data_IF_874247266500
#
_entry.id   IF_874247266500
#
_cell.length_a   1.000
_cell.length_b   1.000
_cell.length_c   1.000
_cell.angle_alpha   90.00
_cell.angle_beta   90.00
_cell.angle_gamma   90.00
#
_symmetry.space_group_name_H-M   'P 1'
#
loop_
_entity.id
_entity.type
_entity.pdbx_description
1 polymer ?
#
# COMPACT_ATOMS: atom_id res chain seq x y z
N UNK A 1 49.67 22.72 2.27
CA UNK A 1 47.51 23.08 2.67
C UNK A 1 47.22 22.70 0.89
N UNK A 2 46.98 21.55 0.92
CA UNK A 2 45.38 21.10 -0.60
C UNK A 2 44.41 20.46 0.44
N UNK A 3 43.44 20.83 -0.34
CA UNK A 3 42.25 20.50 0.46
C UNK A 3 41.81 19.22 -0.68
N UNK A 4 41.10 17.81 -0.16
CA UNK A 4 40.65 17.22 -0.10
C UNK A 4 39.46 16.41 0.47
N UNK A 5 38.23 16.83 0.65
CA UNK A 5 37.19 15.89 1.62
C UNK A 5 36.52 15.22 0.56
N UNK A 6 36.40 14.08 1.11
CA UNK A 6 35.38 12.93 0.50
C UNK A 6 35.40 11.79 1.35
N UNK A 7 34.15 11.75 2.08
CA UNK A 7 32.71 11.37 1.72
C UNK A 7 32.80 9.23 1.41
N UNK A 8 33.04 8.94 2.60
CA UNK A 8 31.82 7.78 2.56
C UNK A 8 31.26 7.66 1.38
N UNK A 9 31.23 6.64 0.74
CA UNK A 9 30.31 5.68 -0.44
C UNK A 9 30.10 4.40 0.79
N UNK A 10 29.12 4.25 1.43
CA UNK A 10 29.07 3.06 1.63
C UNK A 10 28.11 2.74 0.61
N UNK A 11 28.63 1.38 -0.21
CA UNK A 11 27.76 0.47 -1.51
C UNK A 11 26.68 0.20 -0.52
N UNK A 12 25.32 1.44 -0.52
CA UNK A 12 23.83 0.10 -0.44
C UNK A 12 23.64 -0.75 -1.30
N UNK A 13 23.91 -1.93 -1.27
CA UNK A 13 23.45 -3.02 -2.29
C UNK A 13 21.87 -2.75 -2.59
N UNK A 14 21.82 -2.01 -3.64
CA UNK A 14 20.83 -2.02 -4.30
C UNK A 14 19.82 -3.10 -4.20
N UNK A 15 19.13 -3.63 -3.21
CA UNK A 15 18.33 -4.61 -3.69
C UNK A 15 17.17 -4.46 -4.58
N UNK A 16 17.82 -5.21 -6.14
CA UNK A 16 16.81 -4.98 -7.32
C UNK A 16 15.92 -6.37 -7.08
N UNK A 17 14.59 -5.80 -6.12
CA UNK A 17 13.58 -6.56 -5.94
C UNK A 17 12.86 -6.42 -7.27
N UNK A 18 13.61 -7.35 -7.98
CA UNK A 18 12.79 -8.04 -9.36
C UNK A 18 11.55 -8.72 -8.88
N UNK A 19 10.54 -7.92 -10.18
CA UNK A 19 9.04 -8.76 -9.91
C UNK A 19 9.21 -9.49 -10.39
N UNK A 20 7.82 -10.68 -9.65
CA UNK A 20 7.80 -12.16 -9.55
C UNK A 20 7.93 -13.07 -8.21
N UNK A 21 7.66 -11.89 -7.32
CA UNK A 21 6.82 -12.66 -5.70
C UNK A 21 5.73 -12.02 -6.06
N UNK A 22 4.23 -12.36 -6.33
CA UNK A 22 3.21 -12.34 -6.06
C UNK A 22 3.04 -12.48 -4.43
N UNK A 23 3.39 -11.43 -3.38
CA UNK A 23 3.42 -11.76 -2.35
C UNK A 23 1.61 -12.15 -1.73
N UNK A 24 1.50 -13.43 -1.11
CA UNK A 24 0.15 -14.16 -0.87
C UNK A 24 0.43 -13.66 0.31
N UNK A 25 -0.95 -12.54 0.06
CA UNK A 25 -1.35 -11.83 1.68
C UNK A 25 -1.66 -13.15 2.05
N UNK A 26 -2.00 -12.83 3.56
CA UNK A 26 -1.87 -13.67 4.58
C UNK A 26 -3.72 -13.86 5.04
N UNK A 27 -4.35 -14.54 5.28
CA UNK A 27 -5.77 -14.41 5.08
C UNK A 27 -6.84 -13.29 5.73
N UNK A 28 -5.93 -12.29 6.53
CA UNK A 28 -6.35 -10.81 7.49
C UNK A 28 -6.10 -9.97 6.32
N UNK A 29 -5.12 -10.15 5.44
CA UNK A 29 -4.36 -9.17 4.08
C UNK A 29 -5.69 -9.09 2.76
N UNK A 30 -5.60 -10.64 2.85
CA UNK A 30 -7.22 -11.09 1.63
C UNK A 30 -8.50 -10.52 1.81
N UNK A 31 -8.86 -10.63 3.39
CA UNK A 31 -10.09 -10.04 3.77
C UNK A 31 -10.33 -8.28 3.87
N UNK A 32 -8.65 -7.90 3.87
CA UNK A 32 -8.71 -5.99 4.20
C UNK A 32 -9.02 -6.03 2.13
N UNK A 33 -8.41 -6.35 1.72
CA UNK A 33 -8.63 -5.93 0.07
C UNK A 33 -10.17 -6.66 -0.11
N UNK A 34 -10.27 -7.50 0.10
CA UNK A 34 -12.11 -7.61 -0.42
C UNK A 34 -13.09 -6.61 0.31
N UNK A 35 -12.59 -6.06 1.08
CA UNK A 35 -13.47 -5.39 2.04
C UNK A 35 -13.32 -3.78 1.47
N UNK A 36 -12.15 -3.53 0.90
CA UNK A 36 -12.12 -2.33 0.12
C UNK A 36 -12.44 -2.29 -1.21
N UNK A 37 -12.33 -3.72 -1.94
CA UNK A 37 -13.02 -4.01 -3.02
C UNK A 37 -14.38 -3.34 -3.01
N UNK A 38 -15.06 -4.24 -1.98
CA UNK A 38 -16.46 -3.93 -1.39
C UNK A 38 -16.99 -2.41 -1.41
N UNK A 39 -16.23 -1.82 0.10
CA UNK A 39 -16.50 -0.55 0.13
C UNK A 39 -16.67 0.53 -1.38
N UNK A 40 -15.65 0.15 -2.00
CA UNK A 40 -15.39 1.40 -3.28
C UNK A 40 -16.47 0.49 -5.00
N UNK A 41 -16.85 -0.69 -4.70
CA UNK A 41 -17.54 -1.23 -5.76
C UNK A 41 -18.72 -0.14 -6.29
N UNK A 42 -18.34 0.36 -7.26
CA UNK A 42 -19.39 1.34 -7.53
C UNK A 42 -19.91 0.38 -9.33
N UNK A 43 -21.43 -0.49 -9.32
CA UNK A 43 -21.61 -1.09 -10.46
C UNK A 43 -20.44 -2.68 -10.39
N UNK A 44 -20.31 -2.69 -11.88
CA UNK A 44 -20.02 -3.87 -11.95
C UNK A 44 -17.78 -3.94 -12.34
N UNK A 45 -17.56 -2.80 -11.50
CA UNK A 45 -16.18 -2.42 -11.53
C UNK A 45 -15.94 -3.49 -10.24
N UNK A 46 -16.80 -4.15 -9.64
CA UNK A 46 -16.33 -4.88 -8.37
C UNK A 46 -15.20 -6.10 -8.50
N UNK A 47 -14.23 -5.80 -9.00
CA UNK A 47 -13.01 -6.67 -9.84
C UNK A 47 -11.57 -5.73 -9.12
N UNK A 48 -10.66 -7.17 -8.66
CA UNK A 48 -9.66 -6.45 -7.84
C UNK A 48 -8.91 -5.82 -9.35
N UNK A 49 -8.96 -6.57 -10.57
CA UNK A 49 -8.53 -5.62 -11.97
C UNK A 49 -8.99 -4.65 -11.75
N UNK A 50 -9.96 -3.52 -11.67
CA UNK A 50 -9.83 -2.52 -12.05
C UNK A 50 -9.25 -1.24 -10.66
N UNK A 51 -8.98 -1.97 -9.57
CA UNK A 51 -7.92 -1.40 -8.56
C UNK A 51 -6.01 -1.42 -8.88
N UNK A 52 -5.70 -0.16 -8.04
CA UNK A 52 -4.43 -0.73 -7.96
C UNK A 52 -3.90 -0.62 -6.43
N UNK A 53 -3.31 -1.35 -5.66
CA UNK A 53 -3.10 -1.40 -5.05
C UNK A 53 -1.66 -1.66 -4.04
N UNK A 54 -1.45 -0.38 -3.15
CA UNK A 54 -0.56 -0.78 -2.66
C UNK A 54 -0.62 -1.36 -0.96
N UNK A 55 -0.31 -2.44 -0.35
CA UNK A 55 -0.72 -2.72 1.00
C UNK A 55 0.24 -2.87 1.46
N UNK A 56 0.20 -2.44 3.00
CA UNK A 56 1.22 -2.82 3.89
C UNK A 56 1.06 -3.33 5.14
N UNK A 57 1.50 -4.27 5.73
CA UNK A 57 1.60 -4.74 7.03
C UNK A 57 1.85 -4.40 7.88
N UNK A 58 1.90 -4.15 9.41
CA UNK A 58 2.77 -3.98 10.32
C UNK A 58 3.27 -5.18 11.09
N UNK A 59 4.67 -5.65 11.04
CA UNK A 59 5.18 -6.37 11.33
C UNK A 59 4.93 -7.01 12.96
N UNK A 60 4.74 -5.78 13.57
CA UNK A 60 4.66 -5.77 15.41
C UNK A 60 3.41 -6.54 15.84
N UNK A 61 2.34 -5.61 14.58
CA UNK A 61 0.73 -6.02 14.88
C UNK A 61 0.09 -6.49 14.12
N UNK A 62 -1.13 -6.55 13.96
CA UNK A 62 -1.87 -7.31 13.09
C UNK A 62 -2.70 -5.87 12.31
N UNK A 63 -2.50 -5.01 11.84
CA UNK A 63 -2.80 -3.69 11.24
C UNK A 63 -2.39 -4.06 10.05
N UNK A 64 -3.47 -3.47 8.92
CA UNK A 64 -3.29 -3.20 7.80
C UNK A 64 -3.29 -1.91 7.44
N UNK A 65 -2.51 -1.24 6.52
CA UNK A 65 -3.01 -0.01 5.12
C UNK A 65 -2.66 0.02 3.84
N UNK A 66 -3.24 0.97 3.20
CA UNK A 66 -3.74 0.49 1.86
C UNK A 66 -3.27 1.77 1.30
N UNK A 67 -2.92 2.52 -0.07
CA UNK A 67 -2.39 3.11 -0.86
C UNK A 67 -3.11 2.78 -1.85
N UNK A 68 -4.35 3.20 -2.27
CA UNK A 68 -5.31 2.59 -3.16
C UNK A 68 -5.89 3.54 -4.38
N UNK A 69 -5.68 2.81 -5.70
CA UNK A 69 -6.57 3.32 -6.53
C UNK A 69 -7.42 3.21 -7.23
N UNK A 70 -8.31 3.54 -6.55
CA UNK A 70 -10.25 3.35 -6.83
C UNK A 70 -10.85 3.86 -8.16
N UNK A 71 -11.42 2.42 -8.82
CA UNK A 71 -12.21 3.38 -9.75
C UNK A 71 -13.30 4.22 -9.60
N UNK A 72 -13.33 5.00 -10.69
CA UNK A 72 -14.67 5.75 -11.14
C UNK A 72 -15.25 5.95 -12.36
N UNK A 73 -16.59 6.48 -12.17
CA UNK A 73 -17.24 6.58 -13.74
C UNK A 73 -16.87 6.07 -14.80
N UNK A 74 -17.11 4.70 -14.67
CA UNK A 74 -16.45 3.47 -15.24
C UNK A 74 -14.54 3.33 -15.90
N UNK A 75 -14.00 4.40 -15.59
CA UNK A 75 -12.64 4.17 -15.66
C UNK A 75 -12.14 3.54 -14.30
N UNK A 76 -11.24 2.99 -14.48
CA UNK A 76 -10.20 1.97 -13.32
C UNK A 76 -8.94 3.44 -12.97
N UNK A 77 -9.21 3.45 -11.92
CA UNK A 77 -8.29 3.82 -10.81
C UNK A 77 -8.14 5.56 -11.45
N UNK A 78 -8.82 6.30 -10.73
CA UNK A 78 -9.03 7.80 -10.67
C UNK A 78 -9.14 8.22 -9.88
N UNK A 79 -9.38 7.90 -8.34
CA UNK A 79 -9.62 8.45 -7.12
C UNK A 79 -8.00 7.87 -6.31
N UNK A 80 -7.68 8.58 -5.45
CA UNK A 80 -6.28 8.27 -4.24
C UNK A 80 -7.44 8.17 -3.69
N UNK A 81 -7.18 6.64 -2.79
CA UNK A 81 -7.71 6.56 -0.92
C UNK A 81 -6.81 5.81 -0.88
N UNK A 82 -6.86 6.01 0.70
CA UNK A 82 -6.38 5.20 2.10
C UNK A 82 -7.05 4.49 2.89
N UNK A 83 -6.50 3.76 3.14
CA UNK A 83 -7.46 2.51 4.00
C UNK A 83 -6.41 2.17 5.26
N UNK A 84 -7.40 1.95 6.29
CA UNK A 84 -6.80 1.06 7.60
C UNK A 84 -7.65 0.29 7.64
N UNK A 85 -6.82 -0.98 8.27
CA UNK A 85 -7.55 -1.99 9.15
C UNK A 85 -6.37 -2.37 9.83
N UNK A 86 -7.52 -2.38 11.77
CA UNK A 86 -6.98 -2.37 12.86
C UNK A 86 -7.07 -3.80 13.36
N UNK A 87 -6.31 -4.04 14.68
CA UNK A 87 -6.59 -5.62 14.87
C UNK A 87 -8.16 -6.12 14.97
N UNK A 88 -8.80 -4.86 15.76
CA UNK A 88 -10.11 -5.42 15.19
C UNK A 88 -11.17 -5.77 14.13
N UNK A 89 -10.27 -6.14 12.97
CA UNK A 89 -10.61 -6.10 11.85
C UNK A 89 -11.24 -4.75 11.15
N UNK A 90 -11.20 -3.28 11.95
CA UNK A 90 -12.61 -2.63 11.49
C UNK A 90 -11.75 -2.02 9.80
N UNK A 91 -12.39 -2.05 8.97
CA UNK A 91 -12.43 -1.40 7.88
C UNK A 91 -12.59 0.32 8.18
N UNK A 92 -11.54 1.54 8.34
CA UNK A 92 -11.47 3.05 7.85
C UNK A 92 -10.72 3.97 6.72
N UNK A 93 -11.24 4.81 6.72
CA UNK A 93 -10.76 5.29 5.45
C UNK A 93 -10.42 7.15 5.53
N UNK A 94 -9.10 7.29 4.66
CA UNK A 94 -9.03 9.09 4.73
C UNK A 94 -8.20 9.11 3.30
N UNK A 95 -9.00 10.46 2.65
CA UNK A 95 -7.92 11.01 1.62
C UNK A 95 -6.76 11.81 2.06
N UNK A 96 -6.73 12.09 3.10
CA UNK A 96 -5.55 12.60 3.42
C UNK A 96 -4.19 11.94 3.20
N UNK A 97 -3.27 12.29 2.82
CA UNK A 97 -2.18 11.49 2.45
C UNK A 97 -1.89 11.81 3.89
N UNK A 98 -1.15 12.89 4.18
CA UNK A 98 -0.59 13.12 5.53
C UNK A 98 -0.99 12.26 6.28
N UNK A 99 -2.52 12.30 6.90
CA UNK A 99 -2.85 11.22 8.31
C UNK A 99 -2.40 9.72 7.46
N UNK A 100 -2.27 9.34 6.33
CA UNK A 100 -1.52 7.87 6.18
C UNK A 100 0.07 7.83 6.05
N UNK A 101 0.61 8.60 5.84
CA UNK A 101 2.07 8.79 6.02
C UNK A 101 2.96 8.85 7.18
N UNK A 102 2.06 9.67 8.20
CA UNK A 102 2.04 9.74 9.46
C UNK A 102 1.60 8.51 10.44
N UNK A 103 0.59 7.56 10.19
CA UNK A 103 0.42 6.45 10.21
C UNK A 103 1.30 5.58 10.25
N UNK A 104 1.59 5.62 9.26
CA UNK A 104 2.72 4.19 8.28
C UNK A 104 4.02 4.53 9.31
N UNK A 105 4.46 5.86 9.28
CA UNK A 105 6.03 6.58 9.56
C UNK A 105 5.66 6.01 11.72
N UNK A 106 4.47 5.52 12.36
CA UNK A 106 4.26 5.01 13.99
C UNK A 106 3.95 3.97 13.95
N UNK A 107 4.14 3.46 12.70
CA UNK A 107 4.55 1.25 12.90
C UNK A 107 5.29 0.84 11.93
N UNK A 108 5.61 -0.15 12.22
CA UNK A 108 7.02 -1.11 11.56
C UNK A 108 6.03 -1.89 10.10
N UNK A 109 5.61 -0.96 9.14
CA UNK A 109 4.84 -1.14 8.08
C UNK A 109 5.81 -1.44 7.06
N UNK A 110 5.34 -2.50 6.33
CA UNK A 110 6.42 -3.49 5.29
C UNK A 110 5.47 -3.81 4.07
N UNK A 111 5.72 -3.38 3.12
CA UNK A 111 4.89 -3.87 2.14
C UNK A 111 4.62 -5.05 1.43
N UNK A 112 3.86 -5.72 1.55
CA UNK A 112 3.19 -7.12 1.55
C UNK A 112 2.33 -7.57 0.20
N UNK A 113 1.55 -6.28 -0.50
CA UNK A 113 1.15 -6.93 -1.80
C UNK A 113 1.22 -5.26 -2.66
N UNK A 114 1.45 -5.97 -3.78
CA UNK A 114 1.43 -4.67 -4.57
C UNK A 114 0.34 -5.28 -6.12
N UNK A 115 -0.34 -4.72 -7.08
CA UNK A 115 -1.01 -4.68 -7.92
C UNK A 115 -1.56 -3.58 -8.31
N UNK A 116 -1.78 -3.73 -9.88
CA UNK A 116 -2.43 -2.36 -11.08
C UNK A 116 -1.36 -2.04 -11.26
N UNK A 117 -1.70 -0.77 -11.79
CA UNK A 117 -0.71 0.56 -12.29
C UNK A 117 -0.74 1.47 -11.68
N UNK A 118 0.03 1.66 -10.74
CA UNK A 118 0.39 3.41 -10.09
C UNK A 118 1.05 3.96 -11.36
N UNK A 119 0.02 5.30 -11.32
CA UNK A 119 0.54 6.11 -12.37
C UNK A 119 1.99 7.07 -11.96
#
# INVERSE_FOLDING_TARGET
>A
MKKVVSIVLMVVAVFTLTACNSSKLDKTGEDFKAEIIKEESYKDLNKEENFSFLIYKDNDTKRYLADVWVPADNKSSILERFYFYDEDKRLDSTESKVTFDDMKANGNYEVVYKSGKFK
#
